data_IF_461781276586
#
_entry.id   IF_461781276586
#
_cell.length_a   1.000
_cell.length_b   1.000
_cell.length_c   1.000
_cell.angle_alpha   90.00
_cell.angle_beta   90.00
_cell.angle_gamma   90.00
#
_symmetry.space_group_name_H-M   'P 1'
#
loop_
_entity.id
_entity.type
_entity.pdbx_description
1 polymer ?
#
# COMPACT_ATOMS: atom_id res chain seq x y z
N UNK A 1 -48.46 -18.38 17.64
CA UNK A 1 -48.11 -17.11 18.28
C UNK A 1 -46.71 -17.50 18.25
N UNK A 2 -46.76 -18.09 19.51
CA UNK A 2 -44.39 -18.09 19.58
C UNK A 2 -43.87 -19.23 19.06
N UNK A 3 -44.36 -20.42 18.16
CA UNK A 3 -43.59 -20.95 17.39
C UNK A 3 -43.14 -19.94 16.07
N UNK A 4 -43.85 -19.22 15.96
CA UNK A 4 -44.10 -18.36 14.46
C UNK A 4 -42.96 -17.58 14.78
N UNK A 5 -42.71 -16.64 15.67
CA UNK A 5 -41.40 -16.01 16.50
C UNK A 5 -40.16 -16.69 16.62
N UNK A 6 -40.25 -17.92 17.16
CA UNK A 6 -39.11 -18.22 17.48
C UNK A 6 -38.54 -19.17 15.90
N UNK A 7 -39.28 -19.45 14.80
CA UNK A 7 -38.68 -19.40 13.68
C UNK A 7 -38.38 -18.50 12.57
N UNK A 8 -39.10 -17.01 13.24
CA UNK A 8 -38.19 -15.48 12.44
C UNK A 8 -37.30 -15.09 13.21
N UNK A 9 -36.59 -15.62 15.05
CA UNK A 9 -35.72 -15.20 15.30
C UNK A 9 -34.68 -16.16 15.18
N UNK A 10 -34.85 -17.57 14.62
CA UNK A 10 -33.68 -18.28 14.37
C UNK A 10 -33.21 -18.01 12.70
N UNK A 11 -34.22 -17.85 12.12
CA UNK A 11 -33.54 -17.32 10.58
C UNK A 11 -32.95 -15.95 10.46
N UNK A 12 -33.25 -15.18 11.22
CA UNK A 12 -32.44 -14.05 11.87
C UNK A 12 -31.11 -13.74 12.17
N UNK A 13 -31.15 -14.98 13.05
CA UNK A 13 -30.08 -15.06 13.27
C UNK A 13 -28.92 -16.17 12.62
N UNK A 14 -29.49 -17.07 11.84
CA UNK A 14 -28.50 -17.63 10.99
C UNK A 14 -28.08 -16.45 9.65
N UNK A 15 -29.05 -16.00 9.26
CA UNK A 15 -28.63 -14.51 8.13
C UNK A 15 -27.26 -13.53 8.90
N UNK A 16 -27.80 -13.31 10.00
CA UNK A 16 -26.56 -12.58 10.32
C UNK A 16 -25.49 -13.18 10.54
N UNK A 17 -25.47 -14.57 11.10
CA UNK A 17 -24.00 -15.36 11.39
C UNK A 17 -23.62 -15.98 10.29
N UNK A 18 -24.26 -16.20 9.45
CA UNK A 18 -23.95 -15.98 7.80
C UNK A 18 -23.43 -14.40 6.68
N UNK A 19 -23.44 -14.10 7.88
CA UNK A 19 -23.42 -12.23 6.83
C UNK A 19 -21.91 -11.79 7.59
N UNK A 20 -21.71 -12.55 9.13
CA UNK A 20 -20.46 -11.89 9.50
C UNK A 20 -19.09 -13.00 9.17
N UNK A 21 -20.01 -14.27 8.99
CA UNK A 21 -18.89 -15.23 8.41
C UNK A 21 -18.28 -15.06 6.99
N UNK A 22 -19.00 -14.32 6.40
CA UNK A 22 -18.96 -14.32 4.67
C UNK A 22 -17.77 -13.07 4.59
N UNK A 23 -18.38 -12.05 5.39
CA UNK A 23 -17.50 -10.72 5.46
C UNK A 23 -16.09 -11.74 6.12
N UNK A 24 -15.82 -12.51 6.77
CA UNK A 24 -14.24 -12.55 7.41
C UNK A 24 -13.79 -13.61 6.77
N UNK A 25 -14.14 -14.32 5.33
CA UNK A 25 -13.49 -15.30 4.49
C UNK A 25 -13.82 -14.15 3.31
N UNK A 26 -14.04 -13.37 2.97
CA UNK A 26 -13.55 -12.22 1.58
C UNK A 26 -12.49 -11.21 2.14
N UNK A 27 -11.85 -11.23 3.26
CA UNK A 27 -11.28 -10.29 3.83
C UNK A 27 -9.27 -10.63 3.02
N UNK A 28 -9.16 -9.75 2.15
CA UNK A 28 -7.54 -9.99 1.86
C UNK A 28 -6.98 -10.73 2.55
N UNK A 29 -6.36 -11.91 2.28
CA UNK A 29 -5.57 -12.82 3.18
C UNK A 29 -3.93 -11.92 3.52
N UNK A 30 -3.48 -11.99 4.09
CA UNK A 30 -2.60 -10.56 5.06
C UNK A 30 -1.06 -10.92 3.94
N UNK A 31 -0.98 -11.01 3.19
CA UNK A 31 0.00 -11.51 2.23
C UNK A 31 0.05 -10.57 1.23
N UNK A 32 1.44 -10.25 1.12
CA UNK A 32 1.85 -9.60 -0.56
C UNK A 32 1.66 -10.44 -2.03
N UNK A 33 0.51 -9.82 -2.52
CA UNK A 33 0.10 -10.05 -3.57
C UNK A 33 0.41 -8.91 -4.56
N UNK A 34 1.53 -9.39 -5.42
CA UNK A 34 1.88 -8.24 -6.50
C UNK A 34 1.29 -8.87 -7.81
N UNK A 35 0.67 -8.59 -8.53
CA UNK A 35 0.63 -9.15 -9.89
C UNK A 35 1.67 -8.96 -11.00
N UNK A 36 1.72 -9.76 -11.95
CA UNK A 36 2.59 -9.98 -13.01
C UNK A 36 3.16 -8.75 -13.80
N UNK A 37 4.03 -8.61 -14.00
CA UNK A 37 4.86 -6.78 -14.58
C UNK A 37 3.79 -5.50 -13.50
N UNK A 38 3.34 -5.87 -12.30
CA UNK A 38 2.95 -5.02 -11.16
C UNK A 38 3.95 -4.01 -10.61
N UNK A 39 4.75 -2.35 -10.74
CA UNK A 39 4.98 -1.97 -10.14
C UNK A 39 4.31 -1.00 -9.48
N UNK A 40 4.53 -0.89 -7.79
CA UNK A 40 4.19 -0.47 -6.70
C UNK A 40 5.37 0.39 -5.96
N UNK A 41 4.63 2.13 -5.56
CA UNK A 41 5.19 2.85 -5.06
C UNK A 41 4.52 2.50 -3.47
N UNK A 42 5.00 2.14 -2.53
CA UNK A 42 4.05 2.38 -0.93
C UNK A 42 4.84 3.27 -0.35
N UNK A 43 4.06 4.20 0.48
CA UNK A 43 4.45 5.04 1.57
C UNK A 43 3.68 4.22 2.59
N UNK A 44 4.57 3.63 3.57
CA UNK A 44 4.16 2.74 4.65
C UNK A 44 3.95 3.94 5.75
N UNK A 45 2.98 4.43 6.51
CA UNK A 45 2.95 4.92 7.75
C UNK A 45 1.73 4.23 8.73
N UNK A 46 1.76 4.96 10.04
CA UNK A 46 0.77 4.39 11.39
C UNK A 46 -0.59 5.38 11.12
N UNK A 47 -1.36 5.18 11.94
CA UNK A 47 -2.62 5.93 12.12
C UNK A 47 -2.32 7.50 12.78
N UNK A 48 -1.63 7.86 13.68
CA UNK A 48 -0.93 8.95 13.82
C UNK A 48 -0.21 9.29 13.44
N UNK A 49 -0.57 10.80 12.66
CA UNK A 49 0.85 11.04 11.35
C UNK A 49 1.24 11.99 11.96
N UNK A 50 2.03 12.99 12.02
CA UNK A 50 2.88 13.69 11.88
C UNK A 50 3.20 14.77 11.07
N UNK A 51 3.70 16.10 10.56
CA UNK A 51 3.40 17.14 9.72
C UNK A 51 4.62 16.35 8.63
N UNK A 52 5.49 16.16 9.08
CA UNK A 52 6.84 15.31 8.26
C UNK A 52 5.76 14.10 7.53
N UNK A 53 5.09 13.51 8.13
CA UNK A 53 4.52 12.28 7.49
C UNK A 53 3.28 12.31 6.22
N UNK A 54 2.70 13.26 6.26
CA UNK A 54 2.04 14.17 5.42
C UNK A 54 2.61 14.74 4.39
N UNK A 55 3.93 15.54 4.58
CA UNK A 55 4.59 16.29 3.96
C UNK A 55 5.34 15.42 2.94
N UNK A 56 5.83 14.02 3.22
CA UNK A 56 6.70 13.09 2.17
C UNK A 56 5.31 12.31 1.47
N UNK A 57 4.24 12.02 1.86
CA UNK A 57 3.39 11.53 1.64
C UNK A 57 3.09 12.59 -0.01
N UNK A 58 3.18 13.52 0.31
CA UNK A 58 2.63 14.44 -0.43
C UNK A 58 3.30 15.11 -1.33
N UNK A 59 5.14 15.06 -1.58
CA UNK A 59 5.89 15.46 -1.74
C UNK A 59 6.21 13.89 -2.80
N UNK A 60 6.01 12.83 -2.54
CA UNK A 60 5.83 11.17 -3.41
C UNK A 60 5.38 11.56 -4.62
N UNK A 61 3.62 11.88 -3.71
CA UNK A 61 2.86 12.17 -5.27
C UNK A 61 3.16 12.74 -5.67
N UNK A 62 3.29 13.86 -5.44
CA UNK A 62 3.93 15.27 -6.53
C UNK A 62 5.01 14.56 -7.41
N UNK A 63 6.10 14.26 -7.00
CA UNK A 63 7.11 13.02 -7.68
C UNK A 63 6.64 12.52 -8.52
N UNK A 64 5.84 11.57 -8.20
CA UNK A 64 5.21 10.73 -9.31
C UNK A 64 4.54 11.55 -10.60
N UNK A 65 3.50 12.27 -10.23
CA UNK A 65 2.19 12.75 -10.97
C UNK A 65 2.62 13.02 -11.95
N UNK A 66 3.92 14.22 -11.49
CA UNK A 66 4.86 14.91 -12.93
C UNK A 66 5.88 14.14 -13.26
N UNK A 67 6.39 12.68 -13.05
CA UNK A 67 7.31 12.48 -13.56
C UNK A 67 6.94 11.25 -14.49
N UNK A 68 5.67 10.84 -13.74
CA UNK A 68 5.12 9.08 -14.23
C UNK A 68 3.61 8.98 -14.87
N UNK A 69 3.23 10.41 -14.91
CA UNK A 69 1.52 10.74 -15.30
C UNK A 69 1.57 9.25 -15.92
N UNK A 70 2.15 9.17 -17.38
CA UNK A 70 1.52 8.37 -18.37
C UNK A 70 1.26 6.50 -17.69
N UNK A 71 2.63 6.64 -16.91
CA UNK A 71 2.56 4.89 -16.09
C UNK A 71 1.69 4.88 -15.34
N UNK A 72 1.36 6.21 -14.40
CA UNK A 72 0.33 6.32 -13.09
C UNK A 72 -1.01 5.82 -13.83
N UNK A 73 -1.61 6.81 -15.06
CA UNK A 73 -2.63 6.24 -15.28
C UNK A 73 -2.81 5.01 -16.85
N UNK A 74 -2.07 5.12 -17.32
CA UNK A 74 -2.20 2.94 -17.67
C UNK A 74 -1.95 2.15 -16.83
N UNK A 75 -1.44 2.63 -15.46
CA UNK A 75 -1.76 1.36 -14.09
C UNK A 75 -0.72 0.83 -14.23
N UNK A 76 0.14 0.47 -14.66
CA UNK A 76 1.99 0.06 -14.94
C UNK A 76 2.37 0.52 -14.01
N UNK A 77 1.88 1.75 -13.25
CA UNK A 77 3.07 2.36 -12.24
C UNK A 77 1.96 2.82 -11.19
N UNK A 78 1.67 1.98 -9.88
CA UNK A 78 0.21 2.27 -8.90
C UNK A 78 1.14 3.37 -7.44
N UNK A 79 0.83 4.09 -6.95
CA UNK A 79 0.67 4.84 -5.87
C UNK A 79 0.13 4.06 -4.55
N UNK A 80 0.61 3.60 -3.44
CA UNK A 80 -0.27 3.23 -2.08
C UNK A 80 0.16 3.59 -0.79
N UNK A 81 -0.62 4.62 -0.25
CA UNK A 81 0.02 4.75 1.02
C UNK A 81 -1.21 3.79 1.93
N UNK A 82 -0.26 2.79 2.85
CA UNK A 82 -0.13 2.14 3.62
C UNK A 82 -0.10 2.31 5.12
N UNK A 83 -1.48 2.06 5.61
CA UNK A 83 -1.70 2.21 7.29
C UNK A 83 -0.75 0.99 8.03
N UNK A 84 -0.04 0.90 8.48
CA UNK A 84 0.43 -0.44 9.15
C UNK A 84 -0.09 -0.76 10.36
N UNK A 85 -0.68 0.28 11.04
CA UNK A 85 -1.59 -0.20 11.89
C UNK A 85 -3.05 -0.49 12.01
N UNK A 86 -3.33 -0.99 10.48
CA UNK A 86 -4.82 -2.00 10.23
C UNK A 86 -4.22 -3.45 10.16
N UNK A 87 -5.09 -4.27 10.71
CA UNK A 87 -4.50 -5.79 10.82
C UNK A 87 -3.95 -6.43 10.10
N UNK A 88 -4.66 -6.12 8.82
CA UNK A 88 -4.80 -6.32 7.37
C UNK A 88 -3.15 -6.25 6.90
N UNK A 89 -2.54 -5.03 6.84
CA UNK A 89 -1.14 -4.86 6.67
C UNK A 89 -0.52 -5.11 7.60
N UNK A 90 -0.48 -5.50 8.33
CA UNK A 90 0.72 -5.67 9.54
C UNK A 90 1.93 -6.66 8.70
N UNK A 91 1.53 -7.83 7.62
CA UNK A 91 2.62 -8.18 6.84
C UNK A 91 3.67 -8.06 6.53
N UNK A 92 3.09 -6.45 5.76
CA UNK A 92 4.58 -5.96 5.15
C UNK A 92 5.34 -5.43 5.91
N UNK A 93 5.34 -5.11 7.37
CA UNK A 93 6.17 -5.77 8.29
C UNK A 93 7.44 -6.52 7.96
N UNK A 94 6.91 -7.94 7.39
CA UNK A 94 7.91 -8.68 7.41
C UNK A 94 8.74 -8.83 5.95
N UNK A 95 7.54 -8.91 5.33
CA UNK A 95 7.50 -8.64 4.15
C UNK A 95 8.32 -7.97 3.33
N UNK A 96 8.67 -6.54 3.91
CA UNK A 96 9.53 -5.52 3.39
C UNK A 96 10.90 -5.59 4.41
N UNK A 97 10.73 -5.89 5.09
CA UNK A 97 11.52 -6.28 6.42
C UNK A 97 11.76 -4.87 7.47
N UNK A 98 10.37 -3.88 7.07
CA UNK A 98 9.99 -2.69 7.45
C UNK A 98 10.40 -1.98 8.96
N UNK A 99 10.86 -0.57 9.75
CA UNK A 99 11.04 -0.20 10.83
C UNK A 99 10.07 0.92 11.46
N UNK A 100 9.40 1.21 10.26
CA UNK A 100 8.25 2.47 10.74
C UNK A 100 7.86 3.07 9.06
N UNK A 101 8.05 4.38 9.12
CA UNK A 101 7.26 5.22 8.13
C UNK A 101 8.38 5.25 7.09
N UNK A 102 8.14 4.35 5.78
CA UNK A 102 9.23 4.64 5.01
C UNK A 102 8.37 4.54 3.42
N UNK A 103 9.65 4.55 2.50
CA UNK A 103 8.82 4.92 0.78
C UNK A 103 9.46 3.17 0.53
N UNK A 104 8.64 2.37 -0.23
CA UNK A 104 9.26 1.02 -0.53
C UNK A 104 8.61 1.39 -2.08
N UNK A 105 9.59 0.75 -3.01
CA UNK A 105 9.58 0.36 -4.32
C UNK A 105 9.57 -1.37 -4.40
N UNK A 106 8.62 -1.42 -5.12
CA UNK A 106 8.56 -2.97 -5.39
C UNK A 106 8.10 -3.26 -6.65
N UNK A 107 8.32 -4.77 -7.07
CA UNK A 107 7.88 -4.82 -8.34
C UNK A 107 7.83 -6.80 -8.64
N UNK A 108 7.43 -7.53 -9.04
CA UNK A 108 7.60 -9.08 -9.48
C UNK A 108 8.24 -9.12 -10.70
N UNK A 109 9.09 -9.92 -10.52
CA UNK A 109 10.19 -10.89 -10.68
C UNK A 109 10.47 -12.04 -10.70
N UNK A 110 9.67 -12.96 -11.65
CA UNK A 110 9.84 -14.12 -12.34
C UNK A 110 8.84 -14.84 -10.75
N UNK A 111 8.10 -14.82 -10.58
CA UNK A 111 7.36 -15.18 -9.41
C UNK A 111 7.26 -14.22 -8.02
N UNK A 112 8.66 -13.46 -7.76
CA UNK A 112 8.82 -13.33 -6.18
C UNK A 112 8.97 -11.81 -6.63
N UNK A 113 8.68 -11.06 -5.31
CA UNK A 113 8.23 -9.95 -5.16
C UNK A 113 10.14 -9.65 -5.09
N UNK A 114 10.76 -8.24 -5.76
CA UNK A 114 11.86 -7.44 -5.63
C UNK A 114 11.40 -5.87 -5.09
N UNK A 115 12.28 -5.82 -4.01
CA UNK A 115 11.33 -4.24 -3.35
C UNK A 115 13.15 -3.54 -2.95
N UNK A 116 12.95 -2.38 -2.83
CA UNK A 116 14.01 -1.31 -2.21
C UNK A 116 13.38 -0.81 -1.39
N UNK A 117 13.95 -0.39 -0.12
CA UNK A 117 13.60 0.87 0.87
C UNK A 117 14.17 2.29 0.39
N UNK A 118 13.41 3.27 0.57
CA UNK A 118 14.44 4.50 0.47
C UNK A 118 14.13 4.76 1.86
N UNK A 119 15.37 4.94 2.56
CA UNK A 119 15.17 4.99 3.73
C UNK A 119 15.78 6.61 4.33
N UNK A 120 16.11 6.79 3.01
CA UNK A 120 16.43 8.56 3.16
C UNK A 120 15.57 9.69 3.57
N UNK A 121 14.11 8.54 3.35
CA UNK A 121 13.33 10.04 2.68
C UNK A 121 12.68 11.11 3.68
N UNK A 122 13.04 10.71 5.13
CA UNK A 122 12.54 11.97 6.40
C UNK A 122 14.18 12.79 6.21
N UNK A 123 15.13 12.49 6.35
CA UNK A 123 16.32 13.80 5.81
C UNK A 123 16.38 14.81 4.59
N UNK A 124 15.90 14.36 4.03
CA UNK A 124 15.76 14.46 2.47
C UNK A 124 14.25 15.47 2.00
N UNK A 125 12.98 15.09 2.43
CA UNK A 125 11.61 16.16 2.28
C UNK A 125 11.97 17.16 1.58
N UNK A 126 12.39 18.10 3.15
CA UNK A 126 12.52 19.16 3.25
C UNK A 126 13.38 19.57 2.13
N UNK A 127 13.78 19.68 1.66
CA UNK A 127 14.86 19.98 0.17
C UNK A 127 14.46 20.37 -0.74
N UNK A 128 12.83 20.48 -1.22
CA UNK A 128 12.33 20.85 -2.31
C UNK A 128 12.16 19.82 -3.41
N UNK A 129 12.36 20.96 -4.31
CA UNK A 129 12.50 20.00 -6.01
C UNK A 129 13.53 18.97 -5.81
N UNK A 130 15.00 19.03 -4.68
CA UNK A 130 15.83 17.82 -5.18
C UNK A 130 15.44 16.71 -4.01
N UNK A 131 14.24 16.82 -3.47
CA UNK A 131 13.34 15.59 -3.17
C UNK A 131 12.56 15.00 -3.71
N UNK A 132 11.60 15.61 -4.80
CA UNK A 132 11.50 15.22 -6.01
C UNK A 132 12.03 14.22 -7.32
N UNK A 133 13.44 15.50 -7.51
CA UNK A 133 14.48 14.82 -8.41
C UNK A 133 14.71 13.18 -7.73
N UNK A 134 14.93 13.16 -6.38
CA UNK A 134 15.45 12.00 -5.96
C UNK A 134 14.53 10.83 -5.85
N UNK A 135 13.15 11.00 -5.58
CA UNK A 135 12.46 9.97 -5.46
C UNK A 135 12.24 9.75 -7.57
N UNK A 136 12.00 10.84 -8.51
CA UNK A 136 11.86 10.00 -9.39
C UNK A 136 13.21 9.31 -10.44
N UNK A 137 14.83 9.39 -9.61
CA UNK A 137 15.68 8.62 -10.01
C UNK A 137 15.67 7.47 -9.48
N UNK A 138 15.05 7.26 -8.16
CA UNK A 138 14.86 6.11 -7.59
C UNK A 138 14.24 5.29 -8.32
N UNK A 139 12.51 5.61 -8.36
CA UNK A 139 11.13 5.02 -9.00
C UNK A 139 12.28 4.55 -10.65
N UNK A 140 12.01 5.79 -11.46
CA UNK A 140 12.95 5.33 -13.04
C UNK A 140 14.34 4.57 -12.96
N UNK A 141 14.91 4.27 -12.32
CA UNK A 141 16.27 3.48 -11.84
C UNK A 141 15.37 2.01 -11.50
N UNK A 142 14.93 2.23 -10.29
CA UNK A 142 14.55 0.29 -10.06
C UNK A 142 13.37 0.20 -10.37
N UNK A 143 12.13 0.55 -10.60
CA UNK A 143 11.27 0.34 -11.37
C UNK A 143 10.85 0.18 -12.96
N UNK A 144 11.41 1.23 -13.92
CA UNK A 144 11.02 1.38 -14.51
C UNK A 144 12.56 0.80 -15.83
N UNK A 145 13.65 0.92 -15.06
CA UNK A 145 14.81 0.61 -16.26
C UNK A 145 15.12 1.35 -16.86
N UNK A 146 14.72 2.74 -16.90
CA UNK A 146 15.14 3.71 -17.90
C UNK A 146 16.73 4.31 -17.52
N UNK A 147 17.51 3.73 -18.36
CA UNK A 147 18.80 4.61 -18.10
C UNK A 147 18.82 5.65 -18.39
N UNK A 148 20.08 6.68 -17.13
CA UNK A 148 19.98 7.87 -17.35
C UNK A 148 20.78 8.11 -18.69
#
# INVERSE_FOLDING_TARGET
>A
MKKIVTGLLLLFVAATAGVIVYKKVTAPSGKLELKDQERVVYYFHGTKRCYTCNLIEKQVRKALDSGFAGELAAGTLKFQSVNLDEPVNEHFVKDFALRGRVVVLAYKKDGKPVYKRIDDVFSRVRKGDAFLDYIKSEVSTFLLGRTK
#
